data_IF_165176403047
#
_entry.id   IF_165176403047
#
_cell.length_a   1.000
_cell.length_b   1.000
_cell.length_c   1.000
_cell.angle_alpha   90.00
_cell.angle_beta   90.00
_cell.angle_gamma   90.00
#
_symmetry.space_group_name_H-M   'P 1'
#
loop_
_entity.id
_entity.type
_entity.pdbx_description
1 polymer ?
#
# COMPACT_ATOMS: atom_id res chain seq x y z
N UNK A 1 5.62 -21.12 -17.21
CA UNK A 1 5.75 -19.83 -18.62
C UNK A 1 5.30 -17.97 -17.39
N UNK A 2 5.60 -18.19 -16.01
CA UNK A 2 4.97 -17.27 -15.04
C UNK A 2 6.20 -16.11 -15.11
N UNK A 3 7.54 -15.84 -15.42
CA UNK A 3 8.74 -15.06 -15.36
C UNK A 3 8.36 -13.59 -15.71
N UNK A 4 7.61 -13.55 -17.48
CA UNK A 4 7.54 -12.39 -18.54
C UNK A 4 6.09 -11.66 -17.81
N UNK A 5 5.39 -12.35 -17.30
CA UNK A 5 4.19 -11.52 -16.90
C UNK A 5 4.69 -10.94 -15.16
N UNK A 6 5.34 -11.18 -14.61
CA UNK A 6 5.31 -10.90 -13.46
C UNK A 6 6.37 -9.67 -13.70
N UNK A 7 7.37 -9.63 -14.89
CA UNK A 7 8.33 -8.62 -14.77
C UNK A 7 7.42 -7.26 -15.56
N UNK A 8 6.21 -7.50 -16.42
CA UNK A 8 5.57 -6.57 -17.28
C UNK A 8 5.13 -5.84 -16.07
N UNK A 9 4.07 -6.52 -15.12
CA UNK A 9 3.59 -6.05 -13.65
C UNK A 9 4.24 -5.35 -12.91
N UNK A 10 5.47 -5.78 -12.42
CA UNK A 10 6.41 -4.71 -11.70
C UNK A 10 6.72 -3.54 -12.70
N UNK A 11 7.09 -3.41 -13.85
CA UNK A 11 7.54 -2.64 -14.52
C UNK A 11 6.34 -1.51 -14.92
N UNK A 12 4.92 -2.29 -14.66
CA UNK A 12 3.31 -1.19 -15.13
C UNK A 12 3.08 -0.79 -13.36
N UNK A 13 3.79 -1.35 -12.03
CA UNK A 13 3.66 -0.79 -10.77
C UNK A 13 4.24 0.49 -10.52
N UNK A 14 5.69 0.51 -11.27
CA UNK A 14 6.33 1.16 -11.22
C UNK A 14 6.32 2.41 -11.61
N UNK A 15 5.51 2.87 -12.40
CA UNK A 15 4.54 3.66 -13.23
C UNK A 15 3.52 4.00 -12.72
N UNK A 16 3.14 4.08 -11.27
CA UNK A 16 2.15 4.34 -10.72
C UNK A 16 2.31 5.75 -10.03
N UNK A 17 1.61 6.81 -9.84
CA UNK A 17 2.03 7.89 -9.48
C UNK A 17 2.17 8.05 -7.32
N UNK A 18 2.19 6.98 -7.04
CA UNK A 18 2.64 6.69 -5.76
C UNK A 18 3.16 5.69 -5.69
N UNK A 19 4.31 4.65 -6.49
CA UNK A 19 5.12 4.15 -6.01
C UNK A 19 6.71 4.57 -6.63
N UNK A 20 7.50 4.68 -5.29
CA UNK A 20 8.71 5.17 -5.52
C UNK A 20 9.82 3.63 -6.36
N UNK A 21 9.82 2.57 -5.64
CA UNK A 21 10.25 1.64 -5.71
C UNK A 21 9.51 0.34 -5.81
N UNK A 22 10.14 -0.67 -6.84
CA UNK A 22 9.76 -2.00 -6.57
C UNK A 22 10.83 -3.61 -5.91
N UNK A 23 10.63 -4.03 -5.24
CA UNK A 23 11.80 -4.53 -4.94
C UNK A 23 11.28 -6.22 -5.10
N UNK A 24 12.00 -7.28 -6.15
CA UNK A 24 11.18 -8.26 -6.24
C UNK A 24 12.44 -8.70 -6.31
N UNK A 25 12.71 -9.97 -5.31
CA UNK A 25 14.44 -11.05 -5.15
C UNK A 25 13.71 -12.40 -6.24
N UNK A 26 14.43 -13.11 -6.37
CA UNK A 26 14.19 -14.70 -7.18
C UNK A 26 13.75 -15.28 -6.14
N UNK A 27 14.32 -15.32 -5.29
CA UNK A 27 14.72 -16.05 -3.90
C UNK A 27 13.01 -16.16 -3.03
N UNK A 28 12.53 -14.65 -2.83
CA UNK A 28 11.41 -14.61 -2.19
C UNK A 28 10.39 -14.84 -3.05
N UNK A 29 8.94 -15.40 -2.08
CA UNK A 29 7.93 -15.58 -2.54
C UNK A 29 7.00 -14.06 -2.85
N UNK A 30 7.48 -12.94 -2.27
CA UNK A 30 6.94 -11.62 -2.30
C UNK A 30 7.46 -10.90 -3.00
N UNK A 31 6.47 -9.62 -3.58
CA UNK A 31 7.52 -8.39 -3.81
C UNK A 31 6.79 -7.23 -2.76
N UNK A 32 7.85 -6.37 -2.86
CA UNK A 32 7.62 -5.26 -1.98
C UNK A 32 7.39 -3.92 -2.73
N UNK A 33 6.62 -3.29 -2.56
CA UNK A 33 6.53 -1.84 -3.15
C UNK A 33 6.57 -0.74 -2.22
N UNK A 34 7.31 -0.11 -2.12
CA UNK A 34 7.49 1.00 -1.24
C UNK A 34 7.10 2.46 -2.69
N UNK A 35 5.98 3.14 -1.38
CA UNK A 35 5.32 3.91 -2.04
C UNK A 35 5.76 5.35 -1.79
N UNK A 36 5.51 6.15 -2.73
CA UNK A 36 5.48 7.81 -2.65
C UNK A 36 4.63 8.21 -3.06
N UNK A 37 3.70 9.05 -2.39
CA UNK A 37 2.65 10.37 -2.89
C UNK A 37 2.60 11.07 -1.62
N UNK A 38 2.08 12.46 -1.65
CA UNK A 38 1.75 13.01 -0.48
C UNK A 38 1.49 12.30 0.79
N UNK A 39 0.49 11.68 0.24
CA UNK A 39 -0.68 11.22 1.38
C UNK A 39 0.16 10.75 2.82
N UNK A 40 1.92 9.93 2.20
CA UNK A 40 2.70 9.36 2.97
C UNK A 40 2.60 10.30 4.75
N UNK A 41 2.63 10.93 4.38
CA UNK A 41 3.68 12.79 5.24
C UNK A 41 2.26 12.27 6.04
N UNK A 42 1.38 11.91 6.19
CA UNK A 42 0.10 11.59 7.11
C UNK A 42 0.19 9.73 7.67
N UNK A 43 0.35 9.32 6.25
CA UNK A 43 0.38 7.88 7.16
C UNK A 43 1.60 7.28 7.60
N UNK A 44 1.36 6.24 8.95
CA UNK A 44 2.68 5.78 9.67
C UNK A 44 3.62 4.98 9.23
N UNK A 45 5.16 5.32 8.91
CA UNK A 45 6.10 4.65 8.15
C UNK A 45 5.72 2.74 7.99
N UNK A 46 4.93 2.12 8.91
CA UNK A 46 4.72 0.78 8.52
C UNK A 46 4.03 0.81 7.60
N UNK A 47 3.28 1.51 6.94
CA UNK A 47 2.72 1.50 5.78
C UNK A 47 3.06 2.15 4.42
N UNK A 48 4.42 2.44 4.62
CA UNK A 48 4.89 2.91 3.23
C UNK A 48 5.43 2.04 2.49
N UNK A 49 4.90 0.86 2.91
CA UNK A 49 5.25 -0.41 1.62
C UNK A 49 4.27 -1.54 2.18
N UNK A 50 3.95 -1.90 0.42
CA UNK A 50 2.98 -2.89 0.31
C UNK A 50 3.66 -4.23 -0.03
N UNK A 51 3.51 -5.62 0.78
CA UNK A 51 4.13 -6.40 0.46
C UNK A 51 3.24 -7.49 -0.33
N UNK A 52 2.36 -8.25 -1.56
CA UNK A 52 1.75 -8.86 -1.95
C UNK A 52 3.04 -10.04 -2.36
N UNK A 53 2.24 -11.76 -2.39
CA UNK A 53 2.90 -12.52 -2.90
C UNK A 53 2.85 -12.31 -4.54
N UNK A 54 3.76 -13.18 -4.90
CA UNK A 54 3.89 -13.29 -6.62
C UNK A 54 3.37 -13.65 -7.21
N UNK A 55 2.36 -14.87 -7.09
CA UNK A 55 1.57 -15.31 -7.97
C UNK A 55 -0.04 -14.26 -7.42
N UNK A 56 0.01 -13.06 -7.14
CA UNK A 56 -1.06 -12.40 -6.91
C UNK A 56 -0.73 -10.95 -7.08
N UNK A 57 0.58 -11.15 -7.62
CA UNK A 57 0.93 -9.56 -8.12
C UNK A 57 0.46 -9.13 -8.96
N UNK A 58 -0.55 -8.12 -9.28
CA UNK A 58 -1.06 -7.42 -10.39
C UNK A 58 -1.24 -6.16 -10.01
N UNK A 59 -1.58 -5.25 -10.77
CA UNK A 59 -1.35 -3.58 -10.44
C UNK A 59 -2.37 -3.27 -10.04
N UNK A 60 -3.91 -4.15 -10.16
CA UNK A 60 -4.90 -4.09 -9.66
C UNK A 60 -4.87 -4.32 -8.23
N UNK A 61 -4.24 -5.86 -7.90
CA UNK A 61 -3.79 -5.96 -6.26
C UNK A 61 -3.22 -5.15 -5.77
N UNK A 62 -2.31 -4.07 -6.18
CA UNK A 62 -0.95 -2.94 -5.48
C UNK A 62 -2.15 -1.93 -5.23
N UNK A 63 -3.13 -1.64 -6.60
CA UNK A 63 -4.45 -0.36 -6.09
C UNK A 63 -5.00 -0.43 -4.89
N UNK A 64 -5.61 -1.94 -5.24
CA UNK A 64 -6.41 -2.17 -3.93
C UNK A 64 -5.70 -2.05 -2.70
N UNK A 65 -4.80 -2.70 -2.35
CA UNK A 65 -4.43 -2.64 -0.96
C UNK A 65 -3.70 -1.63 -0.81
N UNK A 66 -3.28 -0.49 -1.78
CA UNK A 66 -3.12 0.94 -1.55
C UNK A 66 -4.42 1.35 -0.46
N UNK A 67 -5.09 1.27 -1.37
CA UNK A 67 -6.82 2.23 -1.22
C UNK A 67 -6.74 1.94 0.45
N UNK A 68 -6.65 0.35 0.31
CA UNK A 68 -7.23 -0.17 1.75
C UNK A 68 -6.59 0.30 2.87
N UNK A 69 -4.70 0.23 2.89
CA UNK A 69 -4.09 1.08 3.47
C UNK A 69 -4.42 2.50 4.05
N UNK A 70 -5.08 3.41 3.05
CA UNK A 70 -5.04 4.41 3.19
C UNK A 70 -6.99 5.06 3.93
N UNK A 71 -7.96 3.99 3.78
CA UNK A 71 -9.32 3.92 4.39
C UNK A 71 -9.11 3.36 6.06
N UNK A 72 -8.14 2.34 6.21
CA UNK A 72 -8.01 2.17 7.75
C UNK A 72 -7.59 2.78 8.21
N UNK A 73 -6.45 3.07 7.70
CA UNK A 73 -5.54 4.49 8.76
C UNK A 73 -6.44 5.90 8.78
N UNK A 74 -7.31 6.48 7.59
CA UNK A 74 -8.26 7.47 8.32
C UNK A 74 -9.44 6.58 8.94
N UNK A 75 -9.83 6.12 9.41
CA UNK A 75 -10.70 5.26 10.09
C UNK A 75 -10.72 4.95 11.33
N UNK A 76 -8.94 4.55 11.74
CA UNK A 76 -8.48 4.90 13.10
C UNK A 76 -8.06 6.26 13.54
N UNK A 77 -7.59 7.14 12.48
CA UNK A 77 -7.38 8.35 12.82
C UNK A 77 -8.77 8.87 13.71
N UNK A 78 -9.80 8.87 12.43
CA UNK A 78 -11.42 9.18 12.86
C UNK A 78 -11.90 8.32 13.83
N UNK A 79 -11.34 7.68 14.45
CA UNK A 79 -11.98 7.01 15.65
C UNK A 79 -11.58 7.40 16.71
N UNK A 80 -10.12 7.56 16.86
CA UNK A 80 -8.91 8.44 17.96
C UNK A 80 -9.72 9.68 17.75
N UNK A 81 -10.02 10.82 16.97
CA UNK A 81 -10.69 11.62 17.16
C UNK A 81 -11.92 11.82 17.91
N UNK A 82 -12.84 10.86 17.58
CA UNK A 82 -14.39 10.54 18.16
C UNK A 82 -14.06 10.37 19.91
N UNK A 83 -13.19 9.95 20.39
CA UNK A 83 -12.32 9.46 21.48
C UNK A 83 -11.87 10.93 21.99
N UNK A 84 -11.44 11.72 21.75
CA UNK A 84 -10.62 12.58 22.34
C UNK A 84 -11.61 13.90 22.05
N UNK A 85 -12.76 13.62 21.32
CA UNK A 85 -13.78 14.47 21.50
C UNK A 85 -14.94 14.15 22.62
N UNK A 86 -14.71 14.75 24.16
CA UNK A 86 -15.54 13.99 24.99
C UNK A 86 -17.32 14.50 24.65
N UNK A 87 -18.13 13.04 24.58
CA UNK A 87 -19.33 13.54 24.21
C UNK A 87 -19.76 14.20 25.42
N UNK A 88 -20.19 15.70 24.81
CA UNK A 88 -20.92 16.27 25.32
C UNK A 88 -22.12 16.22 26.04
N UNK A 89 -22.21 15.69 27.11
CA UNK A 89 -23.62 14.90 27.82
C UNK A 89 -24.63 16.16 27.24
N UNK A 90 -25.66 15.61 26.29
CA UNK A 90 -26.94 15.87 26.11
C UNK A 90 -28.20 15.25 27.12
#
# INVERSE_FOLDING_TARGET
MAAPQLLREIAAVQRLPFVTHVASSSLDKFVTVHLAPPIIQYLPESHWFIKLHKKDFTVANVQSAYKQQVIDHLTAALALAEQLMPRRNE
#
